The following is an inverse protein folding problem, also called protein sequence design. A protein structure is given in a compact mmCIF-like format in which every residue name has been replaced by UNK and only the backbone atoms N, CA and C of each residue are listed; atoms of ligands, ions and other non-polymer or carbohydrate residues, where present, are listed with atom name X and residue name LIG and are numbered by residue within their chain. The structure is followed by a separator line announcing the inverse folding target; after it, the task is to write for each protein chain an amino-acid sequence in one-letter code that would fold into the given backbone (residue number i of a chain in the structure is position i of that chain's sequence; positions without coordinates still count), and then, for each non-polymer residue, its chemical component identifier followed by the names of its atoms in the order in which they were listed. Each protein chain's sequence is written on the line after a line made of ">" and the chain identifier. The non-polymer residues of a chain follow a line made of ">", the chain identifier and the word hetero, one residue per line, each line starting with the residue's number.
data_IF_248602555217
#
_entry.id   IF_248602555217
#
_cell.length_a   1.000
_cell.length_b   1.000
_cell.length_c   1.000
_cell.angle_alpha   90.00
_cell.angle_beta   90.00
_cell.angle_gamma   90.00
#
_symmetry.space_group_name_H-M   'P 1'
#
loop_
_entity.id
_entity.type
_entity.pdbx_description
1 polymer ?
#
# COMPACT_ATOMS: atom_id res chain seq x y z
N UNK A 1 -30.42 -27.41 38.31
CA UNK A 1 -30.27 -26.00 38.20
C UNK A 1 -28.34 -26.16 38.09
N UNK A 2 -27.61 -26.64 36.96
CA UNK A 2 -26.47 -26.77 36.87
C UNK A 2 -25.96 -25.19 37.03
N UNK A 3 -25.01 -24.32 37.67
CA UNK A 3 -24.51 -23.05 36.87
C UNK A 3 -23.22 -23.96 36.04
N UNK A 4 -23.34 -23.00 34.97
CA UNK A 4 -22.09 -23.78 33.81
C UNK A 4 -21.02 -23.02 34.20
N UNK A 5 -19.92 -22.84 34.64
CA UNK A 5 -18.53 -22.39 35.08
C UNK A 5 -18.23 -21.01 34.17
N UNK A 6 -18.70 -20.06 34.52
CA UNK A 6 -18.80 -18.32 33.98
C UNK A 6 -17.15 -18.62 33.15
N UNK A 7 -17.05 -18.74 32.19
CA UNK A 7 -15.43 -18.42 31.69
C UNK A 7 -14.82 -16.95 31.85
N UNK A 8 -13.84 -16.78 32.27
CA UNK A 8 -12.69 -15.83 33.07
C UNK A 8 -13.28 -14.49 31.48
N UNK A 9 -13.21 -13.13 31.74
CA UNK A 9 -13.26 -11.92 31.00
C UNK A 9 -11.96 -12.00 29.95
N UNK A 10 -12.06 -12.09 28.57
CA UNK A 10 -10.97 -11.09 27.99
C UNK A 10 -11.62 -10.07 27.67
N UNK A 11 -10.37 -9.12 27.07
CA UNK A 11 -10.36 -7.86 26.60
C UNK A 11 -8.93 -8.32 25.71
N UNK A 12 -9.36 -7.57 24.45
CA UNK A 12 -8.81 -7.45 22.88
C UNK A 12 -8.60 -5.55 22.65
N UNK A 13 -7.20 -5.37 22.72
CA UNK A 13 -6.93 -4.15 22.46
C UNK A 13 -6.30 -3.90 20.73
N UNK A 14 -5.99 -3.31 20.11
CA UNK A 14 -5.13 -3.21 18.67
C UNK A 14 -4.73 -2.16 18.94
N UNK A 15 -3.59 -1.55 18.46
CA UNK A 15 -2.55 -0.25 18.03
C UNK A 15 -2.60 -0.14 16.29
N UNK A 16 -2.61 0.68 15.51
CA UNK A 16 -2.26 0.40 14.47
C UNK A 16 -1.91 2.23 13.93
N UNK A 17 -0.75 2.22 13.01
CA UNK A 17 -0.80 3.64 11.87
C UNK A 17 -2.13 4.34 11.64
N UNK A 18 -2.20 5.40 12.08
CA UNK A 18 -3.62 6.22 11.12
C UNK A 18 -3.42 6.06 9.54
N UNK A 19 -2.51 5.89 9.03
CA UNK A 19 -2.20 5.86 7.88
C UNK A 19 -0.99 4.84 7.46
N UNK A 20 -1.15 4.84 5.75
CA UNK A 20 -0.36 3.89 5.26
C UNK A 20 -0.14 4.31 3.77
N UNK A 21 1.05 3.14 3.31
CA UNK A 21 1.10 3.74 1.78
C UNK A 21 0.93 2.20 0.95
N UNK A 22 -0.01 2.07 -0.24
CA UNK A 22 -0.09 1.13 -0.85
C UNK A 22 1.80 0.43 -1.25
N UNK A 23 1.85 -0.87 -1.06
CA UNK A 23 3.34 -2.14 -1.21
C UNK A 23 4.11 -1.12 -0.27
N UNK A 24 3.39 -0.57 1.13
CA UNK A 24 4.66 -0.52 2.10
C UNK A 24 4.26 -1.70 3.43
N UNK A 25 4.91 -1.85 4.08
CA UNK A 25 4.82 -3.06 5.31
C UNK A 25 3.92 -1.86 6.10
N UNK A 26 2.93 -2.62 6.90
CA UNK A 26 2.55 -1.66 7.96
C UNK A 26 2.26 -2.73 9.40
N UNK A 27 2.78 -2.62 10.48
CA UNK A 27 3.05 -2.91 11.78
C UNK A 27 1.79 -2.72 12.65
N UNK A 28 1.00 -3.15 13.04
CA UNK A 28 -0.10 -3.54 13.87
C UNK A 28 0.47 -4.41 15.37
N UNK A 29 0.02 -3.81 16.43
CA UNK A 29 0.41 -4.34 17.62
C UNK A 29 -1.08 -4.57 18.11
N UNK A 30 -0.92 -5.66 19.16
CA UNK A 30 -1.89 -5.56 20.28
C UNK A 30 -1.82 -6.14 21.58
N UNK A 31 -2.73 -6.43 22.34
CA UNK A 31 -2.71 -6.74 23.59
C UNK A 31 -3.77 -7.90 24.20
N UNK A 32 -3.72 -9.16 24.23
CA UNK A 32 -4.85 -9.56 25.11
C UNK A 32 -4.76 -9.81 26.17
N UNK A 33 -5.50 -9.53 27.21
CA UNK A 33 -6.14 -9.66 28.31
C UNK A 33 -6.86 -10.80 29.40
N UNK A 34 -6.57 -11.44 29.90
CA UNK A 34 -7.66 -11.89 31.08
C UNK A 34 -7.52 -11.75 32.62
N UNK A 35 -8.67 -12.15 33.18
CA UNK A 35 -8.80 -12.25 34.79
C UNK A 35 -7.33 -12.87 35.03
N UNK A 36 -7.23 -14.21 34.23
CA UNK A 36 -6.80 -15.38 34.41
C UNK A 36 -5.53 -15.39 33.67
N UNK A 37 -4.73 -16.46 33.98
CA UNK A 37 -3.13 -16.57 33.38
C UNK A 37 -3.83 -17.16 31.71
N UNK A 38 -3.08 -16.85 30.66
CA UNK A 38 -3.53 -17.49 29.17
C UNK A 38 -2.83 -18.61 29.05
N UNK A 39 -3.08 -19.39 28.38
CA UNK A 39 -2.35 -20.74 28.04
C UNK A 39 -1.37 -20.27 27.33
N UNK A 40 0.19 -21.08 27.08
CA UNK A 40 1.22 -20.46 26.22
C UNK A 40 0.82 -20.99 24.78
N UNK A 41 1.28 -20.46 23.55
CA UNK A 41 0.67 -21.06 22.43
C UNK A 41 -0.74 -20.05 22.13
N UNK A 42 -0.90 -19.23 23.15
CA UNK A 42 -2.47 -19.11 22.86
C UNK A 42 -2.00 -18.11 21.43
N UNK A 43 -2.95 -17.85 20.02
CA UNK A 43 -3.18 -17.65 19.17
C UNK A 43 -4.45 -16.72 19.49
N UNK A 44 -4.61 -15.34 18.33
CA UNK A 44 -5.28 -14.46 17.97
C UNK A 44 -5.57 -14.45 16.23
N UNK A 45 -6.24 -15.14 15.68
CA UNK A 45 -6.92 -14.66 14.27
C UNK A 45 -6.70 -13.20 13.53
N UNK A 46 -6.72 -13.22 12.79
CA UNK A 46 -6.29 -11.83 11.48
C UNK A 46 -6.89 -11.84 10.35
N UNK A 47 -7.93 -10.89 10.09
CA UNK A 47 -8.28 -10.54 8.83
C UNK A 47 -8.24 -9.38 8.59
N UNK A 48 -7.76 -9.23 7.13
CA UNK A 48 -7.86 -7.83 6.14
C UNK A 48 -9.01 -7.73 5.37
N UNK A 49 -9.72 -6.56 5.94
CA UNK A 49 -10.84 -6.20 4.66
C UNK A 49 -10.35 -4.62 4.29
N UNK A 50 -10.35 -4.84 2.76
CA UNK A 50 -10.34 -3.92 1.99
C UNK A 50 -10.43 -3.69 0.29
N UNK A 51 -10.38 -2.90 -0.39
CA UNK A 51 -11.09 -2.82 -1.81
C UNK A 51 -10.50 -4.11 -3.04
N UNK A 52 -9.53 -4.39 -2.30
CA UNK A 52 -9.17 -5.71 -3.27
C UNK A 52 -9.54 -7.07 -2.45
N UNK A 53 -9.74 -7.06 -1.19
CA UNK A 53 -10.42 -7.96 -0.48
C UNK A 53 -11.51 -7.90 0.37
N UNK A 54 -12.53 -7.92 -0.15
CA UNK A 54 -14.04 -7.45 0.16
C UNK A 54 -14.74 -7.71 1.26
N UNK A 55 -14.36 -8.93 1.69
CA UNK A 55 -14.67 -10.38 2.19
C UNK A 55 -13.76 -10.62 3.63
N UNK A 56 -13.13 -9.82 3.61
CA UNK A 56 -11.57 -10.36 5.06
C UNK A 56 -10.86 -11.22 4.36
N UNK A 57 -10.55 -11.42 3.21
CA UNK A 57 -9.92 -12.60 2.19
C UNK A 57 -8.13 -11.86 2.01
N UNK A 58 -7.99 -11.06 3.01
CA UNK A 58 -6.67 -9.99 2.92
C UNK A 58 -5.57 -11.11 3.31
N UNK A 59 -5.01 -11.02 3.16
CA UNK A 59 -3.27 -12.10 3.57
C UNK A 59 -2.51 -11.37 4.47
N UNK A 60 -2.89 -11.05 5.68
CA UNK A 60 -2.05 -11.22 7.18
C UNK A 60 -1.72 -12.13 7.74
N UNK A 61 -0.54 -12.68 8.30
CA UNK A 61 -0.47 -13.89 9.22
C UNK A 61 -1.85 -14.39 9.57
N UNK A 62 -2.03 -15.50 9.05
CA UNK A 62 -3.78 -16.13 9.72
C UNK A 62 -4.10 -16.44 10.87
N UNK A 63 -3.50 -16.26 11.98
CA UNK A 63 -3.17 -16.81 13.52
C UNK A 63 -1.70 -15.69 13.76
N UNK A 64 -1.56 -15.74 14.71
CA UNK A 64 0.23 -14.54 15.36
C UNK A 64 -0.01 -15.21 16.59
N UNK A 65 1.06 -15.65 17.48
CA UNK A 65 0.82 -16.22 18.88
C UNK A 65 1.06 -14.62 19.43
N UNK A 66 0.31 -15.34 20.98
CA UNK A 66 0.14 -14.02 21.70
C UNK A 66 1.39 -14.25 22.81
N UNK A 67 2.00 -13.60 23.42
CA UNK A 67 3.19 -13.77 24.19
C UNK A 67 2.99 -13.83 25.57
N UNK A 68 3.75 -14.28 26.59
CA UNK A 68 3.47 -14.80 27.94
C UNK A 68 2.68 -13.54 28.62
N UNK A 69 3.48 -12.13 28.35
CA UNK A 69 2.48 -10.99 28.85
C UNK A 69 0.93 -10.17 28.12
N UNK A 70 0.95 -11.24 26.93
CA UNK A 70 -0.53 -10.76 26.22
C UNK A 70 -0.37 -9.93 25.20
N UNK A 71 0.99 -9.61 24.99
CA UNK A 71 1.22 -8.71 23.67
C UNK A 71 1.02 -9.91 22.30
N UNK A 72 0.91 -9.08 21.44
CA UNK A 72 1.36 -9.35 20.03
C UNK A 72 1.43 -8.37 18.50
N UNK A 73 2.09 -8.96 17.84
CA UNK A 73 1.96 -8.13 16.30
C UNK A 73 1.96 -8.64 14.91
N UNK A 74 1.79 -7.68 13.83
CA UNK A 74 1.76 -8.75 13.02
C UNK A 74 1.95 -7.48 11.54
N UNK A 75 2.64 -8.12 10.41
CA UNK A 75 2.99 -7.29 9.33
C UNK A 75 2.19 -7.50 8.63
N UNK A 76 1.83 -6.50 7.78
CA UNK A 76 0.75 -6.66 6.49
C UNK A 76 1.26 -5.67 5.84
N UNK A 77 1.09 -5.78 4.09
CA UNK A 77 1.63 -5.18 2.80
C UNK A 77 0.23 -4.84 2.14
N UNK A 78 -0.72 -3.85 2.42
CA UNK A 78 -1.82 -3.45 1.81
C UNK A 78 -1.63 -3.54 0.30
N UNK A 79 -2.12 -3.92 -0.47
CA UNK A 79 -2.03 -4.06 -2.36
C UNK A 79 -2.73 -3.01 -2.46
N UNK A 80 -3.83 -2.45 -2.27
CA UNK A 80 -5.01 -0.83 -3.05
C UNK A 80 -4.81 0.33 -1.47
N UNK A 81 -5.50 1.09 -2.29
CA UNK A 81 -5.54 1.98 -1.18
C UNK A 81 -7.24 2.08 -1.10
N UNK A 82 -7.23 3.09 0.02
CA UNK A 82 -8.79 3.10 0.59
C UNK A 82 -8.59 2.89 2.29
N UNK A 83 -9.63 2.65 2.75
CA UNK A 83 -9.20 1.78 4.05
C UNK A 83 -9.33 0.58 4.16
N UNK A 84 -8.13 0.19 4.84
CA UNK A 84 -7.68 -1.07 5.47
C UNK A 84 -8.43 -1.25 7.00
N UNK A 85 -9.60 -2.21 7.00
CA UNK A 85 -9.70 -2.30 8.34
C UNK A 85 -8.95 -4.00 9.09
N UNK A 86 -8.24 -3.98 9.64
CA UNK A 86 -7.86 -5.44 10.17
C UNK A 86 -8.60 -5.64 11.66
N UNK A 87 -9.30 -7.07 11.81
CA UNK A 87 -10.44 -7.39 12.52
C UNK A 87 -8.99 -8.95 13.60
N UNK A 88 -8.93 -8.58 14.20
CA UNK A 88 -8.64 -9.48 15.40
C UNK A 88 -9.18 -10.40 16.07
N UNK A 89 -9.15 -11.48 16.29
CA UNK A 89 -10.18 -12.32 16.86
C UNK A 89 -9.41 -13.68 18.11
N UNK A 90 -9.64 -13.12 19.56
CA UNK A 90 -9.76 -14.65 20.04
C UNK A 90 -10.72 -15.74 20.21
N UNK A 91 -11.07 -16.75 19.84
CA UNK A 91 -12.38 -17.86 19.75
C UNK A 91 -12.47 -18.37 21.55
N UNK A 92 -11.21 -17.84 22.63
CA UNK A 92 -11.64 -18.48 23.82
C UNK A 92 -11.09 -19.63 23.70
N UNK A 93 -10.76 -19.67 25.25
CA UNK A 93 -10.81 -21.60 25.46
C UNK A 93 -11.55 -22.24 26.53
N UNK A 94 -11.16 -23.14 26.81
CA UNK A 94 -11.81 -23.72 27.84
C UNK A 94 -12.45 -22.93 29.21
N UNK A 95 -11.64 -21.66 29.51
CA UNK A 95 -11.49 -21.11 30.88
C UNK A 95 -11.97 -19.64 30.43
N UNK A 96 -11.78 -19.32 28.80
CA UNK A 96 -11.17 -17.71 28.55
C UNK A 96 -12.67 -17.23 27.51
N UNK A 97 -13.39 -16.82 28.14
CA UNK A 97 -14.23 -15.99 27.17
C UNK A 97 -13.62 -15.47 25.61
N UNK A 98 -14.41 -15.93 24.76
CA UNK A 98 -14.09 -15.05 23.06
C UNK A 98 -13.70 -13.53 22.98
N UNK A 99 -13.30 -12.74 22.12
CA UNK A 99 -12.74 -11.19 22.23
C UNK A 99 -12.34 -10.88 20.79
N UNK A 100 -13.23 -10.14 20.34
CA UNK A 100 -13.02 -9.09 19.24
C UNK A 100 -12.19 -7.80 19.12
N UNK A 101 -11.46 -7.22 18.27
CA UNK A 101 -10.61 -5.68 17.99
C UNK A 101 -11.03 -5.40 16.69
N UNK A 102 -10.97 -4.38 16.77
CA UNK A 102 -10.62 -4.00 15.06
C UNK A 102 -9.74 -2.84 14.93
N UNK A 103 -8.90 -2.30 14.12
CA UNK A 103 -8.09 -1.00 13.68
C UNK A 103 -8.44 -1.28 12.35
N UNK A 104 -8.41 0.81 11.92
CA UNK A 104 -8.59 1.17 10.61
C UNK A 104 -7.30 1.89 9.73
N UNK A 105 -6.69 1.88 8.69
CA UNK A 105 -5.58 2.36 8.65
C UNK A 105 -6.29 3.33 7.43
N UNK A 106 -5.88 4.72 6.81
CA UNK A 106 -5.83 5.12 5.76
C UNK A 106 -4.66 5.01 5.41
N UNK A 107 -5.00 4.10 4.08
CA UNK A 107 -3.86 3.65 2.77
C UNK A 107 -4.26 4.42 1.71
N UNK A 108 -3.09 4.88 1.59
CA UNK A 108 -2.59 6.03 -0.01
C UNK A 108 -1.90 5.54 -0.78
N UNK A 109 -1.92 6.60 -2.10
CA UNK A 109 -0.53 5.45 -3.15
C UNK A 109 0.57 6.46 -2.98
N UNK A 110 1.45 6.24 -3.11
CA UNK A 110 2.73 6.64 -3.02
C UNK A 110 3.05 7.93 -4.09
N UNK A 111 3.51 8.75 -3.55
CA UNK A 111 3.25 9.90 -4.43
C UNK A 111 4.61 9.79 -5.14
N UNK A 112 4.28 10.38 -6.92
CA UNK A 112 5.40 10.27 -7.80
C UNK A 112 5.63 11.27 -8.14
N UNK A 113 7.30 11.53 -8.56
CA UNK A 113 7.86 12.65 -9.00
C UNK A 113 7.87 12.24 -10.46
N UNK A 114 7.66 12.88 -11.23
CA UNK A 114 8.04 13.16 -12.51
C UNK A 114 8.87 14.60 -12.97
N UNK A 115 10.02 14.08 -14.17
CA UNK A 115 10.97 15.12 -14.51
C UNK A 115 11.20 15.08 -15.85
N UNK A 116 11.25 16.21 -16.70
CA UNK A 116 11.88 16.52 -17.73
C UNK A 116 12.48 17.16 -18.13
N UNK A 117 13.54 16.99 -18.86
CA UNK A 117 14.72 17.50 -19.25
C UNK A 117 14.42 18.04 -21.16
N UNK A 118 14.55 19.07 -21.59
CA UNK A 118 15.05 18.95 -22.85
C UNK A 118 16.33 20.47 -23.04
N UNK A 119 16.75 20.11 -24.16
CA UNK A 119 17.85 21.36 -24.86
C UNK A 119 16.50 22.70 -24.72
N UNK A 120 17.60 23.19 -24.11
CA UNK A 120 16.37 24.86 -24.64
C UNK A 120 16.26 25.77 -25.58
N UNK A 121 17.19 24.89 -26.40
CA UNK A 121 16.78 25.44 -28.08
C UNK A 121 17.54 24.22 -28.73
N UNK A 122 15.87 23.86 -29.98
CA UNK A 122 16.33 22.67 -31.14
C UNK A 122 16.23 23.59 -32.57
N UNK A 123 16.65 22.77 -33.73
CA UNK A 123 16.28 22.91 -35.02
C UNK A 123 15.30 22.42 -35.43
N UNK A 124 14.45 22.92 -36.21
CA UNK A 124 12.81 22.11 -36.41
C UNK A 124 13.47 21.33 -37.28
N UNK A 125 12.68 20.06 -37.96
CA UNK A 125 13.19 19.21 -38.40
C UNK A 125 14.30 18.48 -38.36
N UNK A 126 14.87 18.55 -37.09
CA UNK A 126 16.35 18.03 -36.89
C UNK A 126 15.54 16.93 -35.33
N UNK A 127 16.01 16.03 -35.03
CA UNK A 127 15.74 15.15 -33.70
C UNK A 127 16.14 16.01 -32.55
N UNK A 128 15.62 15.92 -31.44
CA UNK A 128 15.72 16.29 -30.39
C UNK A 128 16.00 15.01 -29.24
N UNK A 129 16.72 15.04 -27.99
CA UNK A 129 16.40 14.50 -26.94
C UNK A 129 15.98 14.57 -25.50
N UNK A 130 14.54 13.88 -25.47
CA UNK A 130 14.10 14.16 -24.18
C UNK A 130 14.43 13.33 -22.86
N UNK A 131 14.97 13.86 -22.02
CA UNK A 131 15.12 12.87 -21.02
C UNK A 131 14.68 12.92 -19.80
N UNK A 132 14.25 12.02 -18.47
CA UNK A 132 13.68 12.46 -17.31
C UNK A 132 13.40 11.08 -16.13
N UNK A 133 12.80 11.67 -15.44
CA UNK A 133 12.64 10.32 -14.36
C UNK A 133 11.60 10.48 -14.33
N UNK A 134 10.96 9.05 -13.56
CA UNK A 134 9.80 9.08 -13.29
C UNK A 134 9.74 7.94 -11.82
N UNK A 135 9.73 8.30 -10.69
CA UNK A 135 10.36 7.78 -9.26
C UNK A 135 8.60 7.89 -8.23
N UNK A 136 8.91 7.06 -7.33
CA UNK A 136 7.44 6.69 -6.25
C UNK A 136 8.63 5.62 -5.29
N UNK A 137 8.28 6.10 -4.04
CA UNK A 137 8.22 4.91 -3.02
C UNK A 137 7.36 4.24 -2.57
N UNK A 138 7.21 2.98 -2.51
CA UNK A 138 7.85 2.34 -3.32
C UNK A 138 8.25 2.24 -5.07
N UNK A 139 9.42 2.05 -5.58
CA UNK A 139 9.72 2.64 -6.61
C UNK A 139 8.26 1.25 -7.52
N UNK A 140 8.18 2.37 -8.73
CA UNK A 140 7.44 2.00 -10.22
C UNK A 140 7.92 1.41 -10.64
N UNK A 141 7.34 0.07 -10.77
CA UNK A 141 7.38 -1.46 -11.86
C UNK A 141 7.97 -1.05 -13.26
N UNK A 142 9.07 -1.68 -13.50
CA UNK A 142 9.67 -1.14 -14.78
C UNK A 142 8.74 -1.57 -15.82
N UNK A 143 8.48 -0.61 -16.92
CA UNK A 143 7.74 -1.17 -17.97
C UNK A 143 6.57 0.03 -17.57
N UNK A 144 6.77 1.26 -16.89
CA UNK A 144 5.63 1.99 -17.47
C UNK A 144 5.42 2.74 -18.04
N UNK A 145 4.89 3.31 -18.78
CA UNK A 145 4.90 4.43 -20.09
C UNK A 145 4.93 5.59 -19.26
N UNK A 146 5.81 6.60 -20.29
CA UNK A 146 5.14 8.54 -20.10
C UNK A 146 5.05 8.52 -21.72
N UNK A 147 3.93 9.28 -21.47
CA UNK A 147 3.33 10.18 -23.33
C UNK A 147 3.98 11.72 -22.79
N UNK A 148 4.63 12.40 -23.69
CA UNK A 148 4.84 13.63 -24.00
C UNK A 148 4.31 14.03 -25.19
N UNK A 149 3.64 15.45 -24.62
CA UNK A 149 2.96 16.05 -25.72
C UNK A 149 4.18 17.71 -26.17
N UNK A 150 4.27 17.91 -27.08
CA UNK A 150 4.82 19.11 -27.73
C UNK A 150 3.91 20.19 -27.96
N UNK A 151 3.80 21.36 -27.25
CA UNK A 151 2.76 22.44 -28.00
C UNK A 151 3.83 23.35 -28.28
N UNK A 152 3.43 23.61 -29.66
CA UNK A 152 4.69 24.54 -30.80
C UNK A 152 3.59 25.57 -31.20
N UNK A 153 4.49 26.80 -32.35
CA UNK A 153 3.78 27.23 -33.28
C UNK A 153 3.10 26.35 -34.48
N UNK A 154 3.57 25.55 -34.30
CA UNK A 154 3.04 24.40 -35.75
C UNK A 154 1.77 22.97 -35.25
N UNK A 155 1.81 23.60 -34.00
CA UNK A 155 0.68 22.67 -33.26
C UNK A 155 0.32 23.29 -31.95
N UNK A 156 -0.65 24.50 -31.75
CA UNK A 156 -0.69 24.94 -30.61
C UNK A 156 -1.62 24.69 -29.92
N UNK A 157 -2.26 23.25 -30.39
CA UNK A 157 -3.40 22.54 -29.69
C UNK A 157 -2.37 21.86 -28.85
N UNK A 158 -1.30 21.00 -29.06
CA UNK A 158 -0.27 20.23 -28.63
C UNK A 158 -0.50 19.15 -29.42
N UNK A 159 0.77 18.06 -29.41
CA UNK A 159 1.03 16.74 -30.66
C UNK A 159 1.67 16.32 -29.43
N UNK A 160 1.18 14.66 -29.78
CA UNK A 160 1.94 13.80 -29.12
C UNK A 160 3.28 13.61 -29.31
N UNK A 161 4.11 13.79 -29.18
CA UNK A 161 5.59 13.87 -29.60
C UNK A 161 6.35 12.13 -29.53
N UNK A 162 6.37 11.78 -28.46
CA UNK A 162 6.11 9.97 -28.45
C UNK A 162 5.61 9.40 -26.86
N UNK A 163 5.85 8.30 -26.60
CA UNK A 163 6.26 7.52 -25.70
C UNK A 163 7.54 6.90 -24.99
N UNK A 164 8.16 6.57 -23.85
CA UNK A 164 9.01 5.89 -23.68
C UNK A 164 8.67 5.45 -22.39
N UNK A 165 9.26 3.75 -22.33
CA UNK A 165 9.33 3.06 -21.53
C UNK A 165 10.31 3.69 -20.23
N UNK A 166 9.76 3.56 -18.81
CA UNK A 166 10.81 3.71 -17.75
C UNK A 166 11.33 2.45 -17.42
N UNK A 167 12.36 2.75 -17.18
CA UNK A 167 13.52 1.52 -16.69
C UNK A 167 13.32 1.39 -15.15
N UNK A 168 13.96 0.12 -14.65
CA UNK A 168 13.97 -0.29 -13.35
C UNK A 168 14.74 0.89 -12.28
N UNK A 169 15.51 1.59 -12.68
CA UNK A 169 15.84 3.00 -12.00
C UNK A 169 14.95 4.48 -12.29
N UNK A 170 13.78 4.14 -13.00
CA UNK A 170 12.89 4.98 -13.00
C UNK A 170 13.57 6.45 -14.06
N UNK A 171 14.57 6.19 -14.77
CA UNK A 171 14.82 6.88 -16.12
C UNK A 171 14.19 6.76 -17.67
N UNK A 172 13.98 7.63 -18.34
CA UNK A 172 13.38 7.28 -19.42
C UNK A 172 14.31 8.36 -20.63
N UNK A 173 14.11 8.02 -21.73
CA UNK A 173 14.48 8.83 -22.58
C UNK A 173 13.78 8.48 -24.19
N UNK A 174 13.26 9.61 -25.09
CA UNK A 174 12.54 9.42 -26.07
C UNK A 174 13.33 10.87 -26.89
N UNK A 175 13.08 10.14 -28.48
CA UNK A 175 13.41 11.28 -29.20
C UNK A 175 11.73 12.22 -29.98
N UNK A 176 12.33 13.97 -30.38
CA UNK A 176 10.62 14.30 -30.83
C UNK A 176 11.78 15.04 -31.91
N UNK A 177 10.91 15.15 -33.19
CA UNK A 177 11.35 15.88 -34.40
C UNK A 177 10.03 16.18 -34.59
N UNK A 178 10.27 17.82 -34.28
CA UNK A 178 9.47 18.99 -34.38
C UNK A 178 9.21 19.40 -36.18
N UNK A 179 7.87 19.32 -36.61
CA UNK A 179 7.98 19.58 -37.69
C UNK A 179 8.14 20.95 -38.23
N UNK A 180 8.81 21.23 -39.65
CA UNK A 180 9.02 22.54 -40.01
C UNK A 180 7.68 23.61 -40.17
N UNK A 181 7.57 24.54 -39.61
CA UNK A 181 6.88 25.51 -39.92
C UNK A 181 5.72 25.42 -41.32
N UNK A 182 4.82 24.99 -41.31
CA UNK A 182 4.41 25.38 -42.84
C UNK A 182 3.78 26.89 -42.84
N UNK A 183 4.76 27.22 -44.01
CA UNK A 183 4.54 28.61 -44.44
C UNK A 183 3.02 28.76 -45.04
#
# INVERSE_FOLDING_TARGET
>A
MLDAPTKAASSLTLTAPATGTTGKQLTVSGRLSSDTALAAGTTVAVTRTDSAAPGGTGTPPPAVTVAGDGTFSFTDTPPAQGTATYTVSYSGDAQHAGTTAQAAIQVSRAAAKLTLKAPATATRAKPLTLTGTLTSDPAIAAGATVAVTRTDLASPGGVKAGSATVGANGTFSLTDTPPRRRS
#
